data_IF_859408458509
#
_entry.id   IF_859408458509
#
_cell.length_a   1.000
_cell.length_b   1.000
_cell.length_c   1.000
_cell.angle_alpha   90.00
_cell.angle_beta   90.00
_cell.angle_gamma   90.00
#
_symmetry.space_group_name_H-M   'P 1'
#
loop_
_entity.id
_entity.type
_entity.pdbx_description
1 polymer ?
#
# COMPACT_ATOMS: atom_id res chain seq x y z
N UNK A 1 -20.10 -2.59 -11.28
CA UNK A 1 -19.82 -2.53 -10.39
C UNK A 1 -18.38 -1.59 -10.36
N UNK A 2 -18.45 -0.60 -9.71
CA UNK A 2 -17.48 0.88 -10.18
C UNK A 2 -16.86 1.14 -8.72
N UNK A 3 -15.14 1.48 -8.94
CA UNK A 3 -14.69 2.28 -7.86
C UNK A 3 -15.29 3.40 -7.83
N UNK A 4 -16.39 3.53 -7.95
CA UNK A 4 -17.00 4.83 -7.39
C UNK A 4 -17.79 4.62 -6.24
N UNK A 5 -18.06 3.76 -6.51
CA UNK A 5 -19.02 2.82 -4.86
C UNK A 5 -18.27 2.51 -3.97
N UNK A 6 -17.03 1.90 -4.00
CA UNK A 6 -15.60 2.09 -2.97
C UNK A 6 -15.29 3.15 -2.59
N UNK A 7 -15.13 4.32 -3.32
CA UNK A 7 -14.56 5.90 -3.05
C UNK A 7 -15.66 6.16 -2.23
N UNK A 8 -17.10 6.14 -2.43
CA UNK A 8 -18.60 6.71 -1.27
C UNK A 8 -18.41 5.91 -0.42
N UNK A 9 -17.79 4.54 -0.08
CA UNK A 9 -17.93 3.84 0.86
C UNK A 9 -16.49 4.00 2.05
N UNK A 10 -15.56 3.91 1.58
CA UNK A 10 -14.08 4.73 2.01
C UNK A 10 -14.80 5.87 2.66
N UNK A 11 -15.03 7.15 2.19
CA UNK A 11 -15.66 8.31 2.71
C UNK A 11 -16.87 8.52 3.30
N UNK A 12 -17.35 7.52 3.70
CA UNK A 12 -18.47 7.63 4.79
C UNK A 12 -17.69 6.09 5.70
N UNK A 13 -16.64 5.99 5.84
CA UNK A 13 -15.60 5.15 6.85
C UNK A 13 -16.07 3.78 7.03
N UNK A 14 -17.10 3.21 6.26
CA UNK A 14 -17.67 2.09 6.00
C UNK A 14 -16.98 0.47 5.77
N UNK A 15 -15.86 0.67 6.28
CA UNK A 15 -14.80 -0.33 5.90
C UNK A 15 -15.28 -1.39 5.83
N UNK A 16 -16.37 -2.37 6.84
CA UNK A 16 -16.34 -3.54 6.23
C UNK A 16 -17.27 -3.68 4.55
N UNK A 17 -17.94 -3.08 4.62
CA UNK A 17 -18.73 -2.36 2.89
C UNK A 17 -17.81 -2.60 2.50
N UNK A 18 -16.43 -1.73 2.71
CA UNK A 18 -15.54 -1.32 1.26
C UNK A 18 -14.83 -2.71 1.09
N UNK A 19 -14.23 -3.29 2.10
CA UNK A 19 -13.17 -4.31 1.67
C UNK A 19 -14.45 -5.65 1.05
N UNK A 20 -15.44 -5.50 1.20
CA UNK A 20 -16.53 -6.41 0.84
C UNK A 20 -16.02 -6.14 -1.30
N UNK A 21 -16.34 -4.54 -1.33
CA UNK A 21 -16.59 -4.33 -2.90
C UNK A 21 -14.76 -4.59 -3.12
N UNK A 22 -13.66 -4.65 -2.48
CA UNK A 22 -12.51 -4.83 -2.80
C UNK A 22 -12.51 -6.25 -3.11
N UNK A 23 -13.07 -6.69 -2.26
CA UNK A 23 -12.91 -8.55 -2.65
C UNK A 23 -13.73 -8.90 -3.96
N UNK A 24 -14.97 -8.10 -4.51
CA UNK A 24 -15.13 -8.17 -5.59
C UNK A 24 -14.50 -7.62 -6.56
N UNK A 25 -14.17 -6.53 -6.44
CA UNK A 25 -13.19 -6.08 -7.24
C UNK A 25 -12.00 -7.09 -7.87
N UNK A 26 -11.45 -7.98 -6.83
CA UNK A 26 -10.15 -8.27 -7.00
C UNK A 26 -10.82 -9.74 -7.66
N UNK A 27 -11.93 -9.98 -7.80
CA UNK A 27 -12.36 -11.27 -8.34
C UNK A 27 -12.60 -11.31 -9.81
N UNK A 28 -12.88 -9.78 -9.95
CA UNK A 28 -12.65 -9.52 -11.61
C UNK A 28 -11.66 -9.05 -12.12
N UNK A 29 -10.42 -8.58 -11.33
CA UNK A 29 -8.83 -8.18 -11.73
C UNK A 29 -7.75 -8.59 -9.98
N UNK A 30 -8.04 -10.03 -10.64
CA UNK A 30 -6.88 -10.44 -9.43
C UNK A 30 -5.96 -10.36 -9.90
N UNK A 31 -4.91 -9.32 -10.48
CA UNK A 31 -3.76 -8.97 -11.12
C UNK A 31 -3.43 -7.47 -10.01
N UNK A 32 -4.56 -6.91 -9.84
CA UNK A 32 -4.50 -5.07 -9.42
C UNK A 32 -3.88 -5.57 -8.33
N UNK A 33 -2.70 -4.91 -7.88
CA UNK A 33 -2.15 -4.52 -7.07
C UNK A 33 -2.44 -3.76 -5.35
N UNK A 34 -3.02 -2.41 -6.69
CA UNK A 34 -3.24 -1.15 -5.61
C UNK A 34 -4.26 -1.88 -4.78
N UNK A 35 -5.44 -3.11 -5.08
CA UNK A 35 -6.22 -3.39 -4.50
C UNK A 35 -6.17 -4.26 -3.73
N UNK A 36 -4.84 -5.24 -3.32
CA UNK A 36 -4.24 -5.77 -2.51
C UNK A 36 -3.67 -4.80 -1.16
N UNK A 37 -3.17 -4.09 -2.18
CA UNK A 37 -3.06 -2.78 -0.71
C UNK A 37 -4.01 -2.41 0.21
N UNK A 38 -5.14 -1.72 -0.76
CA UNK A 38 -6.27 -1.17 -0.31
C UNK A 38 -6.88 -2.60 0.75
N UNK A 39 -6.78 -3.75 0.15
CA UNK A 39 -7.44 -5.05 1.74
C UNK A 39 -6.74 -4.95 2.27
N UNK A 40 -5.27 -4.89 2.49
CA UNK A 40 -4.80 -4.90 3.79
C UNK A 40 -4.61 -3.71 4.56
N UNK A 41 -4.88 -2.57 3.88
CA UNK A 41 -5.60 -1.45 5.19
C UNK A 41 -6.69 -1.35 5.68
N UNK A 42 -7.70 -1.94 4.58
CA UNK A 42 -9.07 -1.81 5.14
C UNK A 42 -9.35 -3.02 6.45
N UNK A 43 -8.51 -4.39 6.03
CA UNK A 43 -8.14 -4.90 7.54
C UNK A 43 -8.13 -4.92 8.64
N UNK A 44 -6.69 -3.59 8.88
CA UNK A 44 -6.16 -3.18 9.99
C UNK A 44 -7.32 -2.36 10.27
N UNK A 45 -8.30 -1.61 9.36
CA UNK A 45 -9.21 -0.96 10.33
C UNK A 45 -10.19 -1.32 10.74
N UNK A 46 -10.84 -2.36 10.28
CA UNK A 46 -11.83 -3.19 11.36
C UNK A 46 -11.10 -4.10 13.23
N UNK A 47 -10.59 -2.94 13.74
CA UNK A 47 -10.02 -3.33 14.71
C UNK A 47 -10.91 -4.07 15.64
N UNK A 48 -12.11 -4.48 15.52
CA UNK A 48 -12.60 -5.73 16.57
C UNK A 48 -13.18 -6.81 15.65
N UNK A 49 -13.22 -6.40 14.52
CA UNK A 49 -13.55 -8.08 13.80
C UNK A 49 -12.68 -9.01 14.22
N UNK A 50 -12.76 -10.21 14.29
CA UNK A 50 -12.34 -11.78 14.43
C UNK A 50 -12.67 -12.33 13.31
N UNK A 51 -12.95 -12.04 12.43
CA UNK A 51 -13.19 -12.79 10.93
C UNK A 51 -11.69 -12.54 9.95
N UNK A 52 -10.69 -11.51 10.34
CA UNK A 52 -9.35 -11.83 9.64
C UNK A 52 -8.27 -11.30 10.97
N UNK A 53 -7.02 -11.85 10.58
CA UNK A 53 -5.80 -11.79 11.09
C UNK A 53 -4.72 -10.90 10.40
N UNK A 54 -3.80 -10.83 11.85
CA UNK A 54 -2.37 -10.12 10.65
C UNK A 54 -1.83 -10.99 10.11
N UNK A 55 -2.04 -12.42 9.71
CA UNK A 55 -1.65 -12.97 8.48
C UNK A 55 -2.14 -12.48 7.34
N UNK A 56 -3.84 -12.43 7.36
CA UNK A 56 -4.46 -11.85 6.15
C UNK A 56 -4.10 -10.42 6.04
N UNK A 57 -3.53 -9.88 6.63
CA UNK A 57 -2.90 -8.44 6.49
C UNK A 57 -1.85 -8.48 5.64
N UNK A 58 -1.09 -9.05 6.23
CA UNK A 58 0.23 -9.46 5.80
C UNK A 58 0.41 -9.99 3.97
N UNK A 59 -0.46 -10.63 3.98
CA UNK A 59 -0.90 -11.74 2.98
C UNK A 59 -0.89 -10.40 2.15
N UNK A 60 -1.82 -9.97 2.29
CA UNK A 60 -2.30 -9.00 1.60
C UNK A 60 -1.65 -7.84 0.51
N UNK A 61 -1.16 -7.47 1.55
CA UNK A 61 0.58 -6.26 1.32
C UNK A 61 1.39 -7.32 0.59
N UNK A 62 2.10 -8.47 0.93
CA UNK A 62 2.71 -8.76 0.15
C UNK A 62 2.51 -9.60 -1.44
N UNK A 63 1.17 -9.75 -1.50
CA UNK A 63 0.54 -9.79 -2.73
C UNK A 63 0.49 -8.62 -4.01
N UNK A 64 0.64 -7.78 -2.61
CA UNK A 64 0.91 -6.08 -3.90
C UNK A 64 1.99 -6.16 -4.53
N UNK A 65 3.40 -6.45 -3.32
CA UNK A 65 4.68 -6.58 -3.60
C UNK A 65 4.98 -7.47 -4.86
N UNK A 66 3.97 -8.64 -4.46
CA UNK A 66 4.72 -9.87 -6.06
C UNK A 66 3.71 -9.41 -7.18
N UNK A 67 3.11 -8.31 -7.09
CA UNK A 67 2.46 -7.97 -8.38
C UNK A 67 2.96 -7.05 -9.19
N UNK A 68 3.48 -6.15 -8.53
CA UNK A 68 4.64 -4.64 -8.20
C UNK A 68 5.73 -4.50 -7.33
N UNK A 69 6.96 -5.11 -7.94
CA UNK A 69 7.69 -5.41 -6.87
C UNK A 69 8.47 -3.85 -6.58
N UNK A 70 8.30 -2.65 -7.25
CA UNK A 70 8.56 -1.84 -6.91
C UNK A 70 7.17 -0.86 -6.06
N UNK A 71 6.60 -1.45 -6.12
CA UNK A 71 4.80 -0.66 -5.55
C UNK A 71 5.38 0.05 -4.06
N UNK A 72 5.65 1.52 -4.38
CA UNK A 72 5.87 2.34 -2.97
C UNK A 72 5.12 2.42 -1.46
N UNK A 73 3.59 2.26 -1.36
CA UNK A 73 2.99 2.24 -1.09
C UNK A 73 3.06 0.79 0.17
N UNK A 74 2.94 -0.44 -0.52
CA UNK A 74 3.06 -1.63 -0.33
C UNK A 74 4.20 -2.04 0.87
N UNK A 75 5.27 -1.03 0.47
CA UNK A 75 6.64 -1.25 1.00
C UNK A 75 6.52 -0.49 2.26
N UNK A 76 5.78 0.50 1.87
CA UNK A 76 5.97 1.21 3.88
C UNK A 76 4.89 0.48 4.19
N UNK A 77 4.00 0.10 4.00
CA UNK A 77 2.75 -0.62 4.58
C UNK A 77 3.39 -1.62 5.53
N UNK A 78 3.97 -2.41 4.81
CA UNK A 78 4.84 -3.40 5.04
C UNK A 78 5.56 -3.30 6.27
N UNK A 79 6.62 -1.98 5.68
CA UNK A 79 7.73 -1.74 6.68
C UNK A 79 7.29 -1.26 8.45
N UNK A 80 6.26 -0.53 8.04
CA UNK A 80 5.35 -0.50 9.46
C UNK A 80 4.70 -0.98 10.09
N UNK A 81 4.35 -2.00 9.28
CA UNK A 81 3.91 -3.65 9.80
C UNK A 81 5.01 -4.40 10.80
N UNK A 82 5.96 -4.58 10.47
CA UNK A 82 6.87 -5.60 10.95
C UNK A 82 7.82 -4.23 11.92
N UNK A 83 7.60 -3.26 11.94
CA UNK A 83 8.08 -2.26 13.19
C UNK A 83 7.40 -1.81 13.87
N UNK A 84 5.57 -1.62 13.87
CA UNK A 84 4.82 -1.70 15.35
C UNK A 84 3.96 -2.17 15.70
N UNK A 85 3.58 -3.36 14.28
CA UNK A 85 2.65 -4.44 14.67
C UNK A 85 3.55 -5.88 15.31
N UNK A 86 4.50 -5.87 14.46
CA UNK A 86 4.67 -7.34 14.46
C UNK A 86 6.09 -7.59 15.41
N UNK A 87 6.92 -6.53 15.57
CA UNK A 87 8.00 -6.21 16.63
C UNK A 87 8.69 -7.01 15.81
N UNK A 88 9.32 -7.24 14.45
CA UNK A 88 10.35 -7.58 14.05
C UNK A 88 11.52 -6.82 13.22
N UNK A 89 12.16 -6.15 13.93
CA UNK A 89 13.29 -5.43 13.30
C UNK A 89 13.73 -5.48 12.19
N UNK A 90 14.73 -7.56 12.16
CA UNK A 90 15.23 -7.79 10.84
C UNK A 90 14.16 -7.27 9.55
N UNK A 91 13.04 -7.99 9.57
CA UNK A 91 12.38 -7.48 8.30
C UNK A 91 11.71 -5.82 8.23
N UNK A 92 11.80 -5.30 9.18
CA UNK A 92 10.95 -3.53 9.08
C UNK A 92 12.52 -2.94 8.49
N UNK A 93 13.80 -3.76 8.89
CA UNK A 93 15.05 -3.06 8.38
C UNK A 93 15.09 -2.71 7.08
N UNK A 94 15.01 -4.43 6.95
CA UNK A 94 14.39 -4.94 5.29
C UNK A 94 13.82 -3.91 4.32
N UNK A 95 12.74 -4.19 4.52
CA UNK A 95 11.70 -2.93 3.89
C UNK A 95 12.07 -1.30 3.67
N UNK A 96 12.49 -0.95 5.17
CA UNK A 96 12.89 0.28 5.20
C UNK A 96 14.24 1.02 4.19
N UNK A 97 14.89 -0.28 4.08
CA UNK A 97 16.12 0.06 2.89
C UNK A 97 15.52 0.44 1.83
N UNK A 98 14.84 -0.26 1.44
CA UNK A 98 13.97 -0.61 0.01
C UNK A 98 13.32 0.75 0.00
N UNK A 99 12.56 1.40 1.05
CA UNK A 99 11.97 2.29 0.98
C UNK A 99 12.27 3.29 0.58
N UNK A 100 13.93 3.62 1.65
CA UNK A 100 14.57 4.64 0.95
C UNK A 100 15.23 4.69 -0.08
N UNK A 101 15.57 3.52 -0.47
CA UNK A 101 16.04 3.45 -2.15
C UNK A 101 15.39 4.03 -3.13
N UNK A 102 13.96 3.86 -3.02
CA UNK A 102 12.93 4.50 -4.03
C UNK A 102 12.81 6.11 -3.62
N UNK A 103 12.82 6.18 -2.77
CA UNK A 103 12.57 7.84 -1.78
C UNK A 103 13.66 8.51 -2.86
N UNK A 104 14.88 8.06 -1.99
CA UNK A 104 16.11 8.89 -2.68
C UNK A 104 16.02 8.88 -4.05
N UNK A 105 15.73 7.93 -5.05
CA UNK A 105 15.88 7.81 -6.56
C UNK A 105 14.52 9.14 -6.83
N UNK A 106 13.64 8.80 -6.75
CA UNK A 106 12.99 10.03 -6.78
C UNK A 106 13.18 11.36 -6.37
N UNK A 107 13.74 11.50 -5.46
CA UNK A 107 14.03 12.77 -4.81
C UNK A 107 15.40 13.03 -5.98
N UNK A 108 16.04 12.77 -6.26
CA UNK A 108 17.59 12.32 -7.24
C UNK A 108 16.60 13.60 -8.87
N UNK A 109 15.60 12.23 -8.76
CA UNK A 109 15.52 12.64 -10.39
C UNK A 109 14.39 13.75 -10.11
N UNK A 110 13.69 14.34 -9.19
CA UNK A 110 13.31 15.42 -9.08
C UNK A 110 14.13 16.76 -9.00
N UNK A 111 14.74 16.37 -8.58
CA UNK A 111 16.46 17.75 -8.02
C UNK A 111 16.96 18.00 -9.79
N UNK A 112 17.18 16.71 -10.55
CA UNK A 112 18.03 16.94 -11.74
C UNK A 112 16.93 17.58 -12.56
N UNK A 113 15.17 17.47 -12.71
CA UNK A 113 14.01 18.14 -13.32
C UNK A 113 14.36 19.72 -13.01
N UNK A 114 14.38 19.92 -11.62
CA UNK A 114 14.33 21.65 -11.04
C UNK A 114 15.53 22.15 -11.37
N UNK A 115 16.49 21.70 -11.37
CA UNK A 115 17.74 22.37 -11.85
C UNK A 115 17.89 22.22 -13.37
N UNK A 116 17.24 21.65 -14.01
CA UNK A 116 17.64 21.87 -15.91
C UNK A 116 16.28 22.68 -15.94
N UNK A 117 15.12 22.69 -14.95
CA UNK A 117 14.16 23.80 -16.10
C UNK A 117 14.46 25.01 -15.25
N UNK A 118 15.10 25.34 -13.85
CA UNK A 118 15.50 26.27 -13.77
C UNK A 118 16.72 27.00 -14.54
N UNK A 119 17.89 26.42 -15.07
CA UNK A 119 18.47 26.41 -16.07
C UNK A 119 17.83 27.47 -17.59
N UNK A 120 16.39 26.73 -17.91
CA UNK A 120 16.27 27.07 -19.13
C UNK A 120 15.32 28.10 -18.90
N UNK A 121 15.21 28.16 -17.94
CA UNK A 121 14.04 29.66 -17.64
C UNK A 121 14.93 30.73 -17.48
N UNK A 122 16.25 30.91 -16.62
CA UNK A 122 17.07 31.72 -16.45
C UNK A 122 17.71 32.45 -17.54
#
# INVERSE_FOLDING_TARGET
MTYAVLQRLLKAKKWEEALAQVDALLAANPLAAQLYLLRGQLIQLQNESTAYTLDDTEAAFKRALELDGTHFDALVELMHFYDAVCADPPKALAYAKQVKALAQKALDEANDVLENTTTRVS
#
